data_IF_810815100545
#
_entry.id   IF_810815100545
#
_cell.length_a   1.000
_cell.length_b   1.000
_cell.length_c   1.000
_cell.angle_alpha   90.00
_cell.angle_beta   90.00
_cell.angle_gamma   90.00
#
_symmetry.space_group_name_H-M   'P 1'
#
loop_
_entity.id
_entity.type
_entity.pdbx_description
1 polymer ?
#
# COMPACT_ATOMS: atom_id res chain seq x y z
N UNK A 1 -2.00 3.20 16.23
CA UNK A 1 -0.98 2.73 17.15
C UNK A 1 0.29 2.26 16.44
N UNK A 2 1.52 1.97 16.76
CA UNK A 2 2.72 1.51 15.76
C UNK A 2 2.65 0.22 15.99
N UNK A 3 2.78 -0.09 17.16
CA UNK A 3 2.59 -1.47 16.92
C UNK A 3 1.65 -2.48 16.28
N UNK A 4 0.57 -2.10 15.91
CA UNK A 4 -0.76 -2.40 15.19
C UNK A 4 -0.48 -3.69 14.24
N UNK A 5 -0.62 -4.86 14.02
CA UNK A 5 -0.71 -5.65 12.92
C UNK A 5 -1.22 -5.28 11.67
N UNK A 6 -2.26 -4.31 11.72
CA UNK A 6 -2.84 -3.96 10.86
C UNK A 6 -2.28 -2.86 9.83
N UNK A 7 -2.74 -2.81 8.73
CA UNK A 7 -2.05 -1.41 7.61
C UNK A 7 -2.19 -0.59 8.38
N UNK A 8 -1.28 0.83 8.34
CA UNK A 8 -1.71 2.09 9.04
C UNK A 8 -2.63 2.67 8.29
N UNK A 9 -3.23 3.71 8.63
CA UNK A 9 -4.12 4.90 8.10
C UNK A 9 -3.40 6.03 8.38
N UNK A 10 -2.68 6.29 9.84
CA UNK A 10 -2.21 7.87 9.96
C UNK A 10 -0.91 7.46 9.88
N UNK A 11 -0.16 8.93 9.57
CA UNK A 11 1.45 9.13 9.42
C UNK A 11 1.94 8.93 10.76
N UNK A 12 1.34 9.31 12.25
CA UNK A 12 1.69 9.36 13.31
C UNK A 12 2.23 7.67 13.40
N UNK A 13 1.60 7.04 13.19
CA UNK A 13 1.73 5.63 13.51
C UNK A 13 2.37 4.46 12.30
N UNK A 14 3.03 5.39 11.49
CA UNK A 14 3.68 4.56 10.44
C UNK A 14 5.28 5.43 10.93
N UNK A 15 6.32 4.35 10.57
CA UNK A 15 7.48 4.94 10.79
C UNK A 15 8.99 4.77 10.00
N UNK A 16 9.32 5.88 9.68
CA UNK A 16 10.62 5.80 8.74
C UNK A 16 10.19 5.77 7.24
N UNK A 17 9.22 6.45 6.95
CA UNK A 17 8.93 6.34 5.56
C UNK A 17 8.19 7.52 4.84
N UNK A 18 8.38 8.85 5.69
CA UNK A 18 8.09 10.13 5.37
C UNK A 18 8.79 10.85 3.61
N UNK A 19 9.99 10.15 3.26
CA UNK A 19 10.48 10.48 1.87
C UNK A 19 9.83 9.61 0.74
N UNK A 20 9.43 7.82 0.92
CA UNK A 20 8.57 7.21 0.14
C UNK A 20 6.79 8.03 0.01
N UNK A 21 6.18 8.39 1.18
CA UNK A 21 5.28 9.19 1.31
C UNK A 21 4.95 10.27 0.89
N UNK A 22 6.36 11.20 0.54
CA UNK A 22 5.72 12.37 0.14
C UNK A 22 5.95 12.02 -1.34
N UNK A 23 7.06 11.47 -2.05
CA UNK A 23 7.10 10.63 -3.12
C UNK A 23 5.81 10.21 -4.37
N UNK A 24 5.13 9.39 -3.32
CA UNK A 24 4.04 8.68 -3.41
C UNK A 24 3.00 9.74 -3.82
N UNK A 25 2.79 10.99 -2.87
CA UNK A 25 1.86 12.02 -3.01
C UNK A 25 1.94 12.84 -4.13
N UNK A 26 3.98 13.05 -5.08
CA UNK A 26 3.68 14.05 -6.14
C UNK A 26 2.62 13.37 -7.15
N UNK A 27 2.64 12.20 -7.03
CA UNK A 27 1.38 11.95 -8.38
C UNK A 27 2.36 11.90 -10.03
N UNK A 28 3.66 12.32 -9.42
CA UNK A 28 4.30 12.51 -10.80
C UNK A 28 3.99 11.97 -12.02
N UNK A 29 3.54 10.71 -12.32
CA UNK A 29 3.10 10.08 -13.22
C UNK A 29 1.84 9.28 -13.21
N UNK A 30 1.44 8.87 -14.37
CA UNK A 30 -0.35 8.42 -14.35
C UNK A 30 -0.41 6.73 -13.59
N UNK A 31 0.49 5.91 -13.76
CA UNK A 31 1.11 4.89 -13.26
C UNK A 31 2.60 5.34 -11.81
N UNK A 32 2.23 4.51 -10.81
CA UNK A 32 2.91 4.50 -9.27
C UNK A 32 3.09 3.58 -9.07
N UNK A 33 4.12 2.56 -8.87
CA UNK A 33 4.35 1.44 -8.25
C UNK A 33 5.52 1.34 -6.93
N UNK A 34 4.42 1.10 -6.15
CA UNK A 34 4.84 0.69 -4.53
C UNK A 34 5.31 -0.57 -4.28
N UNK A 35 6.94 -0.95 -5.07
CA UNK A 35 7.69 -2.24 -4.93
C UNK A 35 8.21 -2.63 -3.23
N UNK A 36 8.23 -3.94 -2.72
CA UNK A 36 8.71 -4.38 -1.63
C UNK A 36 8.52 -5.66 -1.32
N UNK A 37 9.05 -6.83 -0.30
CA UNK A 37 8.85 -7.70 0.12
C UNK A 37 7.45 -7.75 1.06
N UNK A 38 6.78 -9.10 1.25
CA UNK A 38 5.39 -9.27 2.05
C UNK A 38 5.74 -8.52 3.17
N UNK A 39 5.13 -7.81 4.00
CA UNK A 39 5.08 -7.24 4.91
C UNK A 39 5.82 -6.15 5.26
N UNK A 40 6.71 -5.52 4.45
CA UNK A 40 7.50 -4.38 4.36
C UNK A 40 6.45 -3.12 4.58
N UNK A 41 4.97 -3.01 4.72
CA UNK A 41 4.27 -1.79 4.64
C UNK A 41 3.83 -1.48 4.01
N UNK A 42 3.70 -1.44 2.57
CA UNK A 42 3.37 -1.16 1.41
C UNK A 42 1.78 -0.72 1.25
N UNK A 43 0.95 -1.43 1.94
CA UNK A 43 -0.52 -1.00 2.13
C UNK A 43 -0.49 0.00 2.81
N UNK A 44 0.14 0.26 3.97
CA UNK A 44 0.49 0.92 4.86
C UNK A 44 0.66 2.72 4.11
N UNK A 45 1.64 2.69 3.17
CA UNK A 45 2.05 3.79 2.82
C UNK A 45 0.65 4.36 1.78
N UNK A 46 0.56 3.51 0.70
CA UNK A 46 -0.36 3.62 0.02
C UNK A 46 -1.96 4.00 0.43
N UNK A 47 -1.93 3.80 2.20
CA UNK A 47 -3.40 3.90 2.55
C UNK A 47 -3.30 5.11 3.21
N UNK A 48 -2.02 5.78 3.61
CA UNK A 48 -1.57 6.83 4.18
C UNK A 48 -1.87 8.10 3.30
N UNK A 49 -1.17 7.78 2.44
CA UNK A 49 -0.97 8.93 0.82
C UNK A 49 -2.44 9.22 0.46
N UNK A 50 -3.38 8.06 0.14
CA UNK A 50 -4.77 8.64 -0.20
C UNK A 50 -5.24 9.37 0.66
N UNK A 51 -5.43 8.83 2.31
CA UNK A 51 -6.15 9.53 3.52
C UNK A 51 -5.37 11.26 2.88
N UNK A 52 -4.25 11.36 2.87
CA UNK A 52 -3.52 12.74 2.90
C UNK A 52 -4.04 13.68 1.79
N UNK A 53 -4.01 12.99 0.46
CA UNK A 53 -4.17 13.61 -0.44
C UNK A 53 -5.37 14.52 -0.61
N UNK A 54 -6.44 13.45 0.15
CA UNK A 54 -7.79 14.05 0.07
C UNK A 54 -8.39 14.19 -1.43
N UNK A 55 -8.31 13.55 -2.18
CA UNK A 55 -8.66 13.39 -3.45
C UNK A 55 -9.69 12.35 -3.78
N UNK A 56 -10.79 12.22 -5.06
CA UNK A 56 -11.66 11.13 -5.32
C UNK A 56 -10.51 9.66 -5.16
N UNK A 57 -10.58 9.03 -4.64
CA UNK A 57 -9.94 7.36 -4.77
C UNK A 57 -10.86 6.14 -4.81
N UNK A 58 -10.35 5.13 -5.08
CA UNK A 58 -10.98 3.92 -5.04
C UNK A 58 -9.82 2.82 -5.13
N UNK A 59 -9.69 2.27 -3.32
CA UNK A 59 -9.13 1.25 -3.35
C UNK A 59 -9.23 -0.27 -3.35
N UNK A 60 -9.02 -0.83 -3.89
CA UNK A 60 -9.19 -2.24 -4.30
C UNK A 60 -7.58 -2.95 -4.10
N UNK A 61 -8.32 -4.18 -2.82
CA UNK A 61 -7.27 -5.11 -2.44
C UNK A 61 -7.57 -6.66 -3.26
N UNK A 62 -6.69 -6.96 -3.52
CA UNK A 62 -6.65 -8.19 -3.96
C UNK A 62 -5.99 -9.21 -3.46
N UNK A 63 -5.82 -9.15 -1.77
CA UNK A 63 -5.16 -9.91 -1.19
C UNK A 63 -6.10 -11.34 -1.15
N UNK A 64 -7.67 -11.32 -1.05
CA UNK A 64 -8.28 -12.08 -0.82
C UNK A 64 -8.73 -13.05 -2.30
N UNK A 65 -8.28 -12.41 -3.08
CA UNK A 65 -8.03 -13.17 -4.75
C UNK A 65 -7.31 -14.34 -4.71
N UNK A 66 -6.77 -14.68 -4.13
CA UNK A 66 -5.84 -15.84 -3.73
C UNK A 66 -6.13 -17.06 -4.68
N UNK A 67 -7.27 -17.57 -4.06
CA UNK A 67 -8.19 -18.53 -4.90
C UNK A 67 -8.14 -19.08 -6.08
N UNK A 68 -8.02 -17.78 -7.13
CA UNK A 68 -8.05 -18.04 -8.34
C UNK A 68 -6.81 -18.74 -8.99
N UNK A 69 -5.54 -18.29 -8.84
CA UNK A 69 -4.13 -18.68 -8.65
C UNK A 69 -3.74 -19.97 -8.37
N UNK A 70 -4.29 -21.05 -7.64
CA UNK A 70 -4.48 -21.96 -7.43
C UNK A 70 -5.05 -22.84 -7.94
N UNK A 71 -6.17 -22.87 -8.76
CA UNK A 71 -6.38 -23.87 -9.76
C UNK A 71 -5.47 -23.81 -10.87
N UNK A 72 -4.75 -22.82 -11.15
CA UNK A 72 -4.32 -22.98 -12.85
C UNK A 72 -2.37 -22.95 -12.06
N UNK A 73 -2.39 -24.27 -12.04
CA UNK A 73 -0.95 -25.35 -11.83
C UNK A 73 0.47 -24.17 -12.58
N UNK A 74 1.04 -23.55 -11.99
CA UNK A 74 2.04 -22.60 -12.54
C UNK A 74 2.82 -22.55 -11.24
N UNK A 75 3.56 -22.90 -10.85
CA UNK A 75 4.89 -23.30 -9.87
C UNK A 75 5.54 -22.08 -10.49
N UNK A 76 6.37 -20.91 -9.54
CA UNK A 76 7.31 -20.38 -9.86
C UNK A 76 8.24 -20.08 -8.44
#
# INVERSE_FOLDING_TARGET
MLFDPSPKRDRKDFFDREGELERLKTLSSPIALTLGLRRTGKSSLIRIALGELGLPNSYLTLESFKRLTSRTGTSF
#
